data_IF_772800837306
#
_entry.id   IF_772800837306
#
_cell.length_a   1.000
_cell.length_b   1.000
_cell.length_c   1.000
_cell.angle_alpha   90.00
_cell.angle_beta   90.00
_cell.angle_gamma   90.00
#
_symmetry.space_group_name_H-M   'P 1'
#
loop_
_entity.id
_entity.type
_entity.pdbx_description
1 polymer ?
#
# COMPACT_ATOMS: atom_id res chain seq x y z
N UNK A 1 1.53 5.32 13.07
CA UNK A 1 0.31 5.56 13.32
C UNK A 1 -0.04 6.99 13.23
N UNK A 2 -1.34 7.56 13.18
CA UNK A 2 -1.37 9.10 13.45
C UNK A 2 -2.17 9.56 14.95
N UNK A 3 -1.74 10.38 15.38
CA UNK A 3 -2.41 10.66 16.14
C UNK A 3 -3.45 12.15 15.90
N UNK A 4 -4.39 12.18 16.85
CA UNK A 4 -5.63 12.58 16.38
C UNK A 4 -5.83 13.37 17.80
N UNK A 5 -6.14 14.35 18.14
CA UNK A 5 -6.88 15.07 19.32
C UNK A 5 -8.24 14.66 19.29
N UNK A 6 -9.19 15.00 20.56
CA UNK A 6 -10.41 15.09 20.62
C UNK A 6 -11.38 15.39 19.62
N UNK A 7 -11.32 15.90 18.87
CA UNK A 7 -12.00 16.84 17.71
C UNK A 7 -11.83 15.91 16.63
N UNK A 8 -10.71 14.86 16.54
CA UNK A 8 -10.90 14.36 15.59
C UNK A 8 -9.48 14.62 14.28
N UNK A 9 -9.16 15.88 14.63
CA UNK A 9 -7.75 16.36 13.64
C UNK A 9 -6.46 15.71 14.30
N UNK A 10 -6.00 15.79 13.43
CA UNK A 10 -4.44 15.46 13.09
C UNK A 10 -3.63 16.18 13.92
N UNK A 11 -3.16 15.89 14.91
CA UNK A 11 -2.30 16.45 15.86
C UNK A 11 -0.73 16.00 15.61
N UNK A 12 -0.50 15.26 14.51
CA UNK A 12 1.16 14.10 14.73
C UNK A 12 1.16 13.09 14.59
N UNK A 13 2.49 12.40 14.13
CA UNK A 13 2.69 11.13 13.08
C UNK A 13 3.55 10.30 14.58
N UNK A 14 2.99 9.02 15.17
CA UNK A 14 3.92 8.14 15.84
C UNK A 14 3.95 6.63 15.15
N UNK A 15 5.31 6.62 13.96
CA UNK A 15 5.79 5.65 13.53
C UNK A 15 6.00 4.37 14.55
N UNK A 16 5.73 3.34 14.19
CA UNK A 16 5.85 2.22 15.28
C UNK A 16 6.45 1.12 14.36
N UNK A 17 7.81 0.52 14.88
CA UNK A 17 8.01 -0.52 14.83
C UNK A 17 8.15 -1.61 15.50
N UNK A 18 7.15 -3.11 15.06
CA UNK A 18 7.29 -4.27 15.93
C UNK A 18 8.03 -5.52 15.65
N UNK A 19 9.39 -5.78 16.32
CA UNK A 19 10.04 -6.65 15.84
C UNK A 19 10.41 -7.62 16.90
N UNK A 20 10.47 -8.91 16.56
CA UNK A 20 9.78 -10.27 17.12
C UNK A 20 8.65 -10.72 17.77
N UNK A 21 8.46 -11.54 17.83
CA UNK A 21 7.46 -12.66 18.33
C UNK A 21 7.20 -13.12 20.33
N UNK A 22 5.93 -12.93 20.24
CA UNK A 22 6.05 -13.16 21.46
C UNK A 22 7.11 -12.15 23.15
N UNK A 23 7.49 -13.33 23.66
CA UNK A 23 8.70 -12.80 24.65
C UNK A 23 9.96 -12.10 24.72
N UNK A 24 10.02 -11.96 23.05
CA UNK A 24 11.37 -11.45 22.34
C UNK A 24 11.28 -10.23 21.84
N UNK A 25 9.05 -9.89 21.76
CA UNK A 25 8.67 -8.64 21.01
C UNK A 25 9.43 -7.29 21.56
N UNK A 26 10.02 -6.74 20.63
CA UNK A 26 10.35 -4.96 20.87
C UNK A 26 9.58 -4.03 19.88
N UNK A 27 9.08 -3.10 21.01
CA UNK A 27 8.49 -2.42 20.11
C UNK A 27 8.76 -1.05 20.22
N UNK A 28 9.42 -0.51 19.08
CA UNK A 28 10.57 1.03 18.70
C UNK A 28 9.10 2.25 18.32
N UNK A 29 8.93 3.32 18.57
CA UNK A 29 8.23 4.30 18.52
C UNK A 29 8.81 5.43 18.25
N UNK A 30 8.63 6.50 18.10
CA UNK A 30 8.73 7.98 18.35
C UNK A 30 7.54 8.80 17.92
N UNK A 31 7.69 10.06 18.52
CA UNK A 31 6.23 10.71 18.34
C UNK A 31 6.67 12.33 17.48
N UNK A 32 6.26 12.41 16.26
CA UNK A 32 6.38 13.77 15.58
C UNK A 32 5.39 14.36 15.68
N UNK A 33 4.95 15.40 16.24
CA UNK A 33 3.75 16.53 16.66
C UNK A 33 3.82 17.59 15.51
N UNK A 34 3.00 18.02 14.84
CA UNK A 34 2.63 19.39 14.48
C UNK A 34 2.75 20.41 15.52
N UNK A 35 3.44 21.52 15.18
CA UNK A 35 3.48 22.35 15.65
C UNK A 35 3.73 24.03 15.27
N UNK A 36 3.22 25.33 15.92
CA UNK A 36 3.38 26.12 14.81
C UNK A 36 4.75 26.17 14.08
N UNK A 37 5.56 25.66 14.31
CA UNK A 37 7.28 26.08 13.17
C UNK A 37 7.47 24.75 12.12
N UNK A 38 6.14 23.56 12.71
CA UNK A 38 6.35 22.16 11.56
C UNK A 38 5.07 21.73 11.60
N UNK A 39 4.92 22.36 9.97
CA UNK A 39 3.92 21.89 9.33
C UNK A 39 3.35 20.29 9.25
N UNK A 40 1.91 19.87 8.86
CA UNK A 40 1.84 18.28 8.72
C UNK A 40 2.89 17.91 8.06
N UNK A 41 3.19 18.18 6.74
CA UNK A 41 3.88 17.59 6.21
C UNK A 41 5.04 16.94 6.30
N UNK A 42 6.02 18.50 7.08
CA UNK A 42 7.21 17.74 7.57
C UNK A 42 7.25 16.92 8.86
N UNK A 43 6.08 17.05 9.49
CA UNK A 43 6.06 16.11 10.63
C UNK A 43 5.72 14.81 10.01
N UNK A 44 5.16 14.88 9.15
CA UNK A 44 4.79 13.12 8.23
C UNK A 44 5.90 12.96 7.50
N UNK A 45 6.72 13.46 6.99
CA UNK A 45 8.50 13.46 6.29
C UNK A 45 9.38 13.62 7.55
N UNK A 46 9.73 13.86 8.67
CA UNK A 46 10.38 13.25 9.52
C UNK A 46 9.91 11.96 10.45
N UNK A 47 8.90 12.29 10.47
CA UNK A 47 8.08 10.47 11.03
C UNK A 47 9.02 9.67 9.81
N UNK A 48 8.70 9.85 8.91
CA UNK A 48 9.05 8.93 7.78
C UNK A 48 10.42 8.05 7.59
N UNK A 49 11.41 9.13 7.49
CA UNK A 49 12.58 9.24 7.43
C UNK A 49 13.28 8.53 9.04
N UNK A 50 12.78 8.93 10.09
CA UNK A 50 12.99 7.76 11.54
C UNK A 50 12.52 7.00 11.26
N UNK A 51 11.29 6.43 10.95
CA UNK A 51 10.83 5.23 10.64
C UNK A 51 11.99 4.39 9.55
N UNK A 52 12.41 4.89 8.44
CA UNK A 52 13.49 4.11 7.56
C UNK A 52 14.39 4.10 7.83
N UNK A 53 15.43 4.82 8.74
CA UNK A 53 16.40 5.11 9.65
C UNK A 53 16.41 3.83 10.98
N UNK A 54 15.32 4.10 11.41
CA UNK A 54 15.31 2.84 12.51
C UNK A 54 15.22 1.74 11.44
N UNK A 55 14.41 1.09 10.76
CA UNK A 55 14.43 -0.04 9.60
C UNK A 55 15.37 -0.35 9.45
N UNK A 56 15.95 0.51 8.73
CA UNK A 56 17.72 0.20 8.42
C UNK A 56 18.74 -0.08 9.60
N UNK A 57 18.26 0.42 10.88
CA UNK A 57 19.36 0.01 11.83
C UNK A 57 18.96 -1.44 12.21
N UNK A 58 17.62 -1.87 12.04
CA UNK A 58 17.51 -3.00 12.43
C UNK A 58 17.18 -3.91 11.37
N UNK A 59 18.19 -3.97 10.27
CA UNK A 59 18.12 -4.98 9.44
C UNK A 59 16.85 -5.32 8.64
N UNK A 60 15.92 -4.14 8.77
CA UNK A 60 15.12 -4.25 7.78
C UNK A 60 14.83 -3.07 6.69
N UNK A 61 14.42 -3.73 5.84
CA UNK A 61 13.99 -3.09 4.34
C UNK A 61 13.30 -2.22 4.35
N UNK A 62 13.45 -0.91 4.16
CA UNK A 62 12.45 -0.27 4.21
C UNK A 62 11.11 -0.17 3.85
N UNK A 63 10.07 0.01 4.43
CA UNK A 63 8.67 0.20 3.46
C UNK A 63 8.40 -1.52 3.66
N UNK A 64 8.55 -2.06 4.12
CA UNK A 64 8.58 -3.53 4.80
C UNK A 64 7.55 -4.03 5.50
N UNK A 65 6.05 -3.36 5.26
CA UNK A 65 4.89 -3.14 5.98
C UNK A 65 4.05 -4.52 6.16
N UNK A 66 3.74 -5.22 7.83
CA UNK A 66 2.76 -6.16 7.50
C UNK A 66 1.21 -4.88 7.43
N UNK A 67 0.43 -5.86 6.38
CA UNK A 67 -0.82 -5.83 6.04
C UNK A 67 -1.86 -5.34 7.10
N UNK A 68 -1.42 -5.36 8.39
CA UNK A 68 -2.21 -5.44 9.41
C UNK A 68 -2.63 -4.01 9.85
N UNK A 69 -1.24 -3.23 10.10
CA UNK A 69 -1.34 -1.63 10.64
C UNK A 69 -1.21 -0.70 9.42
N UNK A 70 -1.63 -0.92 7.97
CA UNK A 70 -1.09 0.47 7.21
C UNK A 70 -2.32 1.35 7.48
N UNK A 71 -3.18 2.14 8.35
CA UNK A 71 -3.67 3.10 7.34
C UNK A 71 -2.32 3.99 6.84
N UNK A 72 -2.71 4.03 5.29
CA UNK A 72 -1.31 4.55 4.41
C UNK A 72 -1.61 5.67 4.39
N UNK A 73 -0.57 7.01 4.40
CA UNK A 73 -1.53 8.41 4.61
C UNK A 73 -1.39 8.20 2.92
N UNK A 74 -1.47 8.02 1.73
CA UNK A 74 -1.23 7.85 0.50
C UNK A 74 -2.00 6.84 0.01
N UNK A 75 -2.95 6.87 -1.05
CA UNK A 75 -3.81 6.31 -2.02
C UNK A 75 -2.63 5.34 -2.77
N UNK A 76 -2.85 3.81 -2.69
CA UNK A 76 -2.29 2.91 -3.47
C UNK A 76 -2.93 1.91 -4.32
N UNK A 77 -2.49 1.88 -5.33
CA UNK A 77 -3.90 0.50 -5.98
C UNK A 77 -3.10 -0.46 -5.51
N UNK A 78 -3.86 -1.31 -5.86
CA UNK A 78 -3.88 -3.06 -5.44
C UNK A 78 -4.63 -3.93 -6.59
N UNK A 79 -4.24 -4.77 -7.12
CA UNK A 79 -4.80 -5.87 -7.43
C UNK A 79 -5.29 -6.93 -6.18
N UNK A 80 -6.87 -6.94 -6.56
CA UNK A 80 -7.39 -7.76 -5.32
C UNK A 80 -8.27 -8.94 -6.24
N UNK A 81 -7.83 -10.45 -5.15
CA UNK A 81 -8.30 -11.37 -6.23
C UNK A 81 -9.10 -12.01 -5.08
N UNK A 82 -10.40 -12.78 -5.10
CA UNK A 82 -11.22 -13.87 -4.42
C UNK A 82 -10.25 -14.78 -4.72
N UNK A 83 -10.56 -15.16 -2.90
CA UNK A 83 -9.75 -16.41 -2.58
C UNK A 83 -10.54 -18.37 -2.84
N UNK A 84 -11.83 -17.84 -3.03
CA UNK A 84 -13.01 -18.71 -3.19
C UNK A 84 -13.53 -18.23 -4.49
N UNK A 85 -14.17 -19.90 -4.90
CA UNK A 85 -14.76 -19.17 -6.24
C UNK A 85 -16.45 -19.05 -5.59
N UNK A 86 -17.15 -17.78 -6.56
CA UNK A 86 -16.56 -17.53 -7.86
C UNK A 86 -15.43 -16.83 -8.29
N UNK A 87 -14.16 -16.89 -8.68
CA UNK A 87 -13.06 -16.39 -8.53
C UNK A 87 -13.77 -14.57 -8.89
N UNK A 88 -13.53 -13.49 -8.28
CA UNK A 88 -13.52 -12.13 -8.63
C UNK A 88 -11.99 -11.61 -8.67
N UNK A 89 -12.06 -10.52 -10.11
CA UNK A 89 -11.07 -10.00 -9.46
C UNK A 89 -10.90 -8.37 -9.51
N UNK A 90 -10.36 -7.31 -9.12
CA UNK A 90 -10.77 -6.04 -9.49
C UNK A 90 -9.21 -4.95 -8.63
N UNK A 91 -9.28 -4.14 -9.53
CA UNK A 91 -8.09 -3.01 -9.08
C UNK A 91 -8.68 -2.41 -7.79
N UNK A 92 -8.37 -2.00 -6.45
CA UNK A 92 -8.57 -1.21 -5.46
C UNK A 92 -7.58 -0.58 -5.12
N UNK A 93 -8.10 0.83 -4.54
CA UNK A 93 -7.40 1.67 -4.03
C UNK A 93 -7.16 1.36 -2.23
N UNK A 94 -6.25 1.40 -1.14
CA UNK A 94 -6.78 1.75 -0.20
C UNK A 94 -7.38 2.71 0.40
N UNK A 95 -8.13 2.54 1.94
CA UNK A 95 -8.86 3.70 2.13
C UNK A 95 -7.53 4.61 2.94
N UNK A 96 -7.81 5.93 2.61
CA UNK A 96 -6.54 6.86 3.32
C UNK A 96 -6.95 7.37 4.34
N UNK A 97 -6.32 8.08 5.22
CA UNK A 97 -6.23 8.47 6.49
C UNK A 97 -7.47 9.31 6.83
N UNK A 98 -7.72 10.20 5.87
CA UNK A 98 -8.54 11.23 6.10
C UNK A 98 -10.25 10.63 5.89
N UNK A 99 -10.21 8.93 5.60
CA UNK A 99 -11.10 8.36 5.46
C UNK A 99 -11.68 8.50 3.94
N UNK A 100 -10.93 9.07 2.87
CA UNK A 100 -11.80 8.72 1.80
C UNK A 100 -12.20 7.83 1.14
N UNK A 101 -13.51 7.24 0.34
CA UNK A 101 -13.76 6.28 0.33
C UNK A 101 -12.76 5.29 -1.05
N UNK A 102 -13.12 4.05 -0.98
CA UNK A 102 -11.87 3.15 -1.71
C UNK A 102 -12.49 3.23 -2.95
N UNK A 103 -12.28 3.20 -4.30
CA UNK A 103 -12.17 3.11 -5.50
C UNK A 103 -11.96 1.46 -5.83
N UNK A 104 -13.13 1.25 -6.75
CA UNK A 104 -12.95 -0.60 -6.51
C UNK A 104 -13.38 -0.49 -8.65
N UNK A 105 -12.67 -0.99 -9.09
CA UNK A 105 -12.51 -1.37 -10.63
C UNK A 105 -12.45 -2.91 -10.70
N UNK A 106 -13.74 -3.34 -11.15
CA UNK A 106 -13.48 -5.08 -11.46
C UNK A 106 -13.32 -5.02 -12.68
N UNK A 107 -12.17 -5.97 -12.73
CA UNK A 107 -11.82 -6.57 -13.69
C UNK A 107 -12.75 -7.64 -15.01
N UNK A 108 -13.25 -8.78 -14.47
CA UNK A 108 -14.28 -8.95 -15.30
C UNK A 108 -14.29 -9.13 -16.80
N UNK A 109 -15.19 -8.88 -17.38
CA UNK A 109 -15.34 -8.48 -19.26
C UNK A 109 -14.54 -7.68 -19.64
N UNK A 110 -13.50 -7.12 -18.95
CA UNK A 110 -12.60 -5.63 -19.73
C UNK A 110 -11.40 -6.32 -19.34
N UNK A 111 -10.27 -6.33 -20.32
CA UNK A 111 -9.01 -6.18 -19.78
C UNK A 111 -8.85 -6.00 -18.83
N UNK A 112 -7.39 -6.73 -18.50
CA UNK A 112 -6.74 -6.22 -17.08
C UNK A 112 -6.00 -4.91 -17.06
N UNK A 113 -5.86 -4.45 -18.42
CA UNK A 113 -4.89 -3.37 -18.78
C UNK A 113 -6.10 -2.45 -18.03
N UNK A 114 -7.03 -1.93 -18.94
CA UNK A 114 -8.20 -0.81 -19.44
C UNK A 114 -8.60 -1.16 -17.61
N UNK A 115 -8.78 -1.57 -16.68
CA UNK A 115 -9.30 -1.66 -16.15
C UNK A 115 -8.44 -0.67 -14.99
N UNK A 116 -7.01 -1.32 -14.87
CA UNK A 116 -5.79 -0.36 -14.26
C UNK A 116 -5.75 0.90 -14.28
N UNK A 117 -6.28 1.72 -15.79
CA UNK A 117 -6.21 2.60 -16.64
C UNK A 117 -7.24 3.21 -16.07
N UNK A 118 -8.18 2.60 -15.69
CA UNK A 118 -9.71 3.25 -15.38
C UNK A 118 -9.75 3.63 -13.88
N UNK A 119 -8.66 2.94 -12.74
CA UNK A 119 -8.57 2.85 -11.70
C UNK A 119 -7.11 3.95 -11.25
N UNK A 120 -6.32 4.50 -12.31
CA UNK A 120 -5.30 5.26 -11.79
C UNK A 120 -5.88 6.57 -12.63
N UNK A 121 -6.91 6.86 -13.54
CA UNK A 121 -7.89 8.00 -13.48
C UNK A 121 -8.71 8.70 -12.46
N UNK A 122 -9.48 7.82 -12.10
CA UNK A 122 -10.59 7.84 -10.99
C UNK A 122 -9.96 8.12 -9.40
N UNK A 123 -8.48 7.53 -9.05
CA UNK A 123 -7.95 8.14 -8.35
C UNK A 123 -6.77 9.82 -8.84
N UNK A 124 -6.36 10.00 -9.88
CA UNK A 124 -6.16 11.37 -10.24
C UNK A 124 -7.36 12.24 -9.98
N UNK A 125 -8.90 11.86 -10.23
CA UNK A 125 -9.32 12.73 -10.17
C UNK A 125 -9.58 12.77 -8.65
N UNK A 126 -9.93 11.87 -7.58
CA UNK A 126 -10.23 12.25 -6.50
C UNK A 126 -8.65 12.96 -5.76
N UNK A 127 -7.88 12.87 -6.37
CA UNK A 127 -6.72 13.23 -5.35
C UNK A 127 -6.52 14.67 -5.96
N UNK A 128 -7.24 15.36 -7.25
CA UNK A 128 -7.28 16.49 -7.80
C UNK A 128 -5.85 16.64 -8.93
N UNK A 129 -5.02 15.58 -9.25
CA UNK A 129 -4.25 15.66 -9.15
C UNK A 129 -4.32 15.42 -10.96
N UNK A 130 -3.25 16.23 -12.02
CA UNK A 130 -3.32 15.90 -12.98
C UNK A 130 -3.08 14.57 -13.81
N UNK A 131 -4.03 13.76 -14.53
CA UNK A 131 -3.85 12.63 -15.18
C UNK A 131 -2.65 12.46 -15.50
N UNK A 132 -1.89 11.47 -15.24
CA UNK A 132 -0.37 11.23 -16.28
C UNK A 132 -0.47 11.28 -17.87
N UNK A 133 0.38 11.90 -18.86
CA UNK A 133 -0.13 11.53 -19.98
C UNK A 133 0.29 10.36 -20.67
N UNK A 134 0.88 9.51 -20.02
CA UNK A 134 0.81 8.48 -20.24
C UNK A 134 0.39 6.87 -18.93
N UNK A 135 -0.27 6.54 -18.88
CA UNK A 135 -0.68 5.72 -18.16
C UNK A 135 0.46 4.44 -17.92
N UNK A 136 0.87 3.78 -17.12
CA UNK A 136 1.85 2.73 -16.59
C UNK A 136 1.63 1.92 -17.30
N UNK A 137 1.88 0.28 -17.60
CA UNK A 137 1.52 -0.79 -17.57
C UNK A 137 1.38 -1.51 -16.57
N UNK A 138 0.07 -2.36 -16.28
CA UNK A 138 -0.28 -2.84 -15.18
C UNK A 138 0.07 -3.84 -14.55
N UNK A 139 0.63 -3.73 -13.42
CA UNK A 139 2.10 -4.78 -12.77
C UNK A 139 1.35 -5.87 -12.64
N UNK A 140 2.25 -6.99 -13.34
CA UNK A 140 1.94 -8.45 -13.28
C UNK A 140 1.37 -8.72 -11.81
N UNK A 141 0.42 -9.77 -11.62
CA UNK A 141 -0.11 -10.07 -10.55
C UNK A 141 0.99 -11.37 -10.16
N UNK A 142 0.87 -11.87 -8.94
CA UNK A 142 0.96 -12.43 -8.39
C UNK A 142 1.08 -13.52 -8.81
N UNK A 143 1.45 -14.61 -8.59
CA UNK A 143 1.92 -16.43 -8.65
C UNK A 143 0.04 -17.28 -8.80
N UNK A 144 -0.15 -16.64 -7.24
CA UNK A 144 -1.46 -17.72 -7.09
C UNK A 144 -2.59 -16.52 -7.61
N UNK A 145 -2.77 -15.26 -7.86
CA UNK A 145 -3.83 -13.89 -8.34
C UNK A 145 -3.81 -14.75 -9.20
N UNK A 146 -2.50 -14.80 -10.38
CA UNK A 146 -2.43 -15.38 -12.08
C UNK A 146 -3.31 -16.27 -12.05
N UNK A 147 -2.96 -17.49 -11.12
CA UNK A 147 -3.69 -18.79 -11.13
C UNK A 147 -5.30 -18.67 -11.03
N UNK A 148 -6.02 -18.23 -10.03
CA UNK A 148 -7.06 -17.55 -9.64
C UNK A 148 -7.67 -16.88 -10.71
N UNK A 149 -7.08 -16.12 -11.46
CA UNK A 149 -7.72 -15.17 -12.82
C UNK A 149 -7.55 -16.22 -14.01
N UNK A 150 -7.10 -16.91 -13.87
CA UNK A 150 -7.04 -17.77 -14.89
C UNK A 150 -8.08 -18.79 -14.86
N UNK A 151 -8.63 -19.37 -14.17
CA UNK A 151 -9.90 -19.94 -13.50
C UNK A 151 -10.77 -19.49 -13.39
N UNK A 152 -10.84 -18.00 -13.74
CA UNK A 152 -11.80 -17.47 -13.51
C UNK A 152 -12.61 -17.21 -14.91
N UNK A 153 -11.32 -17.19 -15.94
CA UNK A 153 -11.67 -17.52 -17.70
C UNK A 153 -11.06 -15.88 -18.03
N UNK A 154 -10.34 -15.09 -17.15
CA UNK A 154 -9.58 -14.07 -17.71
C UNK A 154 -9.00 -14.32 -18.49
N UNK A 155 -8.74 -13.44 -19.55
CA UNK A 155 -8.17 -13.28 -20.73
C UNK A 155 -6.68 -12.09 -20.54
N UNK A 156 -5.66 -12.20 -21.43
CA UNK A 156 -4.48 -11.06 -21.56
C UNK A 156 -4.20 -10.70 -20.00
N UNK A 157 -3.95 -11.70 -19.07
CA UNK A 157 -3.58 -11.62 -18.00
C UNK A 157 -2.13 -11.61 -18.13
N UNK A 158 -1.28 -10.14 -17.89
CA UNK A 158 0.45 -10.34 -18.14
C UNK A 158 0.80 -11.81 -17.18
N UNK A 159 1.89 -12.49 -17.28
CA UNK A 159 2.46 -13.78 -16.71
C UNK A 159 3.43 -12.61 -15.33
N UNK A 160 3.08 -13.56 -14.26
CA UNK A 160 3.61 -13.49 -13.36
C UNK A 160 5.37 -13.36 -13.55
N UNK A 161 6.04 -12.32 -13.05
CA UNK A 161 7.19 -12.02 -12.87
C UNK A 161 8.36 -13.34 -12.24
N UNK A 162 9.40 -13.70 -12.93
CA UNK A 162 9.98 -14.90 -12.30
C UNK A 162 10.25 -14.70 -10.52
N UNK A 163 10.26 -15.30 -9.76
CA UNK A 163 10.15 -15.56 -8.39
C UNK A 163 12.15 -15.32 -8.11
N UNK A 164 12.40 -14.06 -8.11
CA UNK A 164 13.97 -13.48 -7.56
C UNK A 164 14.44 -14.35 -6.71
N UNK A 165 15.42 -15.35 -7.03
CA UNK A 165 16.02 -16.13 -5.97
C UNK A 165 16.27 -15.73 -4.85
N UNK A 166 15.49 -16.16 -3.68
CA UNK A 166 16.20 -15.19 -2.43
C UNK A 166 17.75 -15.57 -2.77
N UNK A 167 18.40 -14.28 -2.26
CA UNK A 167 19.91 -14.38 -2.14
C UNK A 167 19.60 -14.85 -0.84
N UNK A 168 19.93 -16.17 0.02
CA UNK A 168 19.88 -16.01 1.28
C UNK A 168 20.94 -15.70 1.44
N UNK A 169 21.30 -14.65 2.29
CA UNK A 169 22.11 -14.06 3.24
C UNK A 169 22.19 -15.21 4.44
N UNK A 170 23.85 -15.24 3.25
CA UNK A 170 24.24 -16.18 4.50
C UNK A 170 24.72 -15.73 6.32
N UNK A 171 25.00 -17.16 6.94
CA UNK A 171 24.83 -16.25 8.45
C UNK A 171 25.91 -15.98 8.66
#
# INVERSE_FOLDING_TARGET
MILKNQDGEIVGYRPTIQQGTKEHRRDYYQTFKITPEVSLSEALRAAMDWRDLTEKKLGIDPGSHSAACSSKPIASISLIVSQSPPYRAHWATNQTADGAPKIRVSIGVRNYQDAYEETVLRLAQREGIPPPEQIPLAPPPRRDQYRRMVKAGLQDIPKPLPARSRQKCRP
#
